data_IF_802233463633
#
_entry.id   IF_802233463633
#
_cell.length_a   1.000
_cell.length_b   1.000
_cell.length_c   1.000
_cell.angle_alpha   90.00
_cell.angle_beta   90.00
_cell.angle_gamma   90.00
#
_symmetry.space_group_name_H-M   'P 1'
#
loop_
_entity.id
_entity.type
_entity.pdbx_description
1 polymer ?
#
# COMPACT_ATOMS: atom_id res chain seq x y z
N UNK A 1 8.54 -10.41 2.97
CA UNK A 1 9.02 -9.79 2.32
C UNK A 1 8.88 -7.83 3.48
N UNK A 2 9.87 -7.11 2.91
CA UNK A 2 10.07 -5.59 3.41
C UNK A 2 11.51 -5.65 3.37
N UNK A 3 11.62 -4.20 3.45
CA UNK A 3 13.15 -3.47 3.45
C UNK A 3 13.30 -2.57 4.33
N UNK A 4 14.74 -2.76 4.65
CA UNK A 4 15.46 -1.86 5.47
C UNK A 4 15.81 -0.22 5.18
N UNK A 5 15.24 -0.15 3.80
CA UNK A 5 15.38 1.19 2.87
C UNK A 5 14.77 1.29 2.00
N UNK A 6 13.84 2.83 2.35
CA UNK A 6 12.76 3.33 1.04
C UNK A 6 13.55 4.24 0.59
N UNK A 7 13.49 3.61 -1.13
CA UNK A 7 14.39 4.83 -2.05
C UNK A 7 13.57 6.04 -2.24
N UNK A 8 12.05 6.23 -2.47
CA UNK A 8 11.01 6.89 -2.46
C UNK A 8 11.73 8.03 -1.76
N UNK A 9 11.87 7.57 -0.43
CA UNK A 9 11.61 9.24 0.24
C UNK A 9 13.49 8.87 0.92
N UNK A 10 14.53 7.98 0.89
CA UNK A 10 15.61 7.97 1.26
C UNK A 10 15.78 7.33 2.46
N UNK A 11 15.08 7.32 3.03
CA UNK A 11 14.90 6.63 4.53
C UNK A 11 15.25 4.71 4.57
N UNK A 12 16.29 5.24 6.05
CA UNK A 12 16.58 4.00 6.41
C UNK A 12 16.31 3.47 7.65
N UNK A 13 16.02 2.23 7.85
CA UNK A 13 15.47 1.72 8.94
C UNK A 13 16.05 0.17 9.99
N UNK A 14 16.01 0.14 10.73
CA UNK A 14 16.44 -0.51 11.78
C UNK A 14 16.46 -1.54 11.69
N UNK A 15 15.22 -2.02 10.81
CA UNK A 15 14.23 -3.06 10.99
C UNK A 15 13.28 -3.13 9.48
N UNK A 16 13.23 -4.35 8.38
CA UNK A 16 12.79 -4.55 7.15
C UNK A 16 10.95 -3.79 7.62
N UNK A 17 10.61 -2.89 7.02
CA UNK A 17 9.39 -2.70 7.08
C UNK A 17 8.52 -2.77 5.44
N UNK A 18 7.45 -3.63 5.60
CA UNK A 18 6.59 -3.57 4.70
C UNK A 18 6.13 -2.17 3.73
N UNK A 19 5.41 -1.43 4.93
CA UNK A 19 4.65 0.37 4.52
C UNK A 19 5.28 1.59 4.65
N UNK A 20 5.28 2.23 4.38
CA UNK A 20 5.94 3.59 4.95
C UNK A 20 4.70 4.61 4.74
N UNK A 21 4.47 4.99 5.66
CA UNK A 21 2.91 6.74 5.98
C UNK A 21 4.09 7.62 5.88
N UNK A 22 3.90 8.13 4.41
CA UNK A 22 4.35 9.85 4.87
C UNK A 22 3.70 10.48 4.96
N UNK A 23 3.80 11.59 5.83
CA UNK A 23 2.32 13.05 6.15
C UNK A 23 3.51 14.04 6.21
N UNK A 24 2.89 14.67 4.75
CA UNK A 24 3.37 15.40 3.80
C UNK A 24 2.26 16.86 3.99
N UNK A 25 2.13 17.35 4.72
CA UNK A 25 0.77 18.38 4.87
C UNK A 25 -0.52 17.60 4.34
N UNK A 26 -1.61 18.47 4.34
CA UNK A 26 -2.95 18.30 3.75
C UNK A 26 -3.15 17.26 2.69
N UNK A 27 -2.44 17.75 1.55
CA UNK A 27 -2.88 17.14 0.18
C UNK A 27 -1.84 16.42 -0.36
N UNK A 28 -0.64 15.81 0.14
CA UNK A 28 0.34 14.91 0.14
C UNK A 28 0.47 13.60 0.76
N UNK A 29 0.11 13.25 1.74
CA UNK A 29 0.15 12.25 2.40
C UNK A 29 -0.70 11.46 2.11
N UNK A 30 0.55 10.24 1.99
CA UNK A 30 0.15 8.51 1.43
C UNK A 30 0.27 7.84 2.37
N UNK A 31 -0.05 6.71 1.64
CA UNK A 31 0.81 5.04 2.42
C UNK A 31 1.17 4.59 1.18
N UNK A 32 2.76 4.30 1.34
CA UNK A 32 3.28 3.39 0.33
C UNK A 32 3.33 2.13 0.57
N UNK A 33 3.44 1.22 0.14
CA UNK A 33 3.56 -0.69 0.18
C UNK A 33 5.08 -0.60 -0.42
N UNK A 34 5.67 -1.85 0.13
CA UNK A 34 6.95 -2.62 -0.67
C UNK A 34 6.57 -2.79 -1.98
N UNK A 35 7.51 -2.85 -3.05
CA UNK A 35 6.97 -2.78 -4.46
C UNK A 35 6.42 -4.82 -4.38
N UNK A 36 7.16 -5.26 -4.18
CA UNK A 36 6.82 -6.90 -3.88
C UNK A 36 5.29 -7.30 -2.97
N UNK A 37 5.19 -6.45 -2.00
CA UNK A 37 4.06 -6.67 -0.81
C UNK A 37 3.21 -5.70 -1.59
N UNK A 38 3.03 -5.44 -2.70
CA UNK A 38 1.74 -4.50 -3.14
C UNK A 38 0.78 -5.63 -3.43
N UNK A 39 -0.08 -6.14 -3.37
CA UNK A 39 -1.49 -6.86 -3.46
C UNK A 39 -2.05 -6.95 -5.07
N UNK A 40 -2.38 -5.70 -5.80
CA UNK A 40 -2.88 -5.81 -6.84
C UNK A 40 -1.88 -5.88 -7.92
N UNK A 41 -0.89 -5.34 -7.77
CA UNK A 41 0.12 -5.51 -9.34
C UNK A 41 0.64 -7.13 -9.03
N UNK A 42 0.95 -8.18 -7.98
CA UNK A 42 0.57 -9.43 -8.40
C UNK A 42 -0.51 -9.86 -9.05
N UNK A 43 -1.90 -9.63 -8.73
CA UNK A 43 -3.02 -9.67 -9.16
C UNK A 43 -3.20 -9.32 -10.56
N UNK A 44 -2.85 -8.21 -11.04
CA UNK A 44 -2.62 -7.65 -12.13
C UNK A 44 -1.79 -8.40 -13.25
N UNK A 45 -1.28 -8.49 -12.77
CA UNK A 45 0.54 -9.69 -13.83
C UNK A 45 0.00 -10.86 -14.19
N UNK A 46 -0.78 -11.42 -13.01
CA UNK A 46 -1.20 -12.97 -13.21
C UNK A 46 -2.71 -12.91 -14.21
N UNK A 47 -3.25 -11.73 -14.17
CA UNK A 47 -4.30 -11.67 -15.21
C UNK A 47 -4.02 -10.69 -16.50
N UNK A 48 -3.10 -9.90 -16.58
CA UNK A 48 -2.38 -9.88 -17.86
C UNK A 48 -1.91 -10.66 -18.78
N UNK A 49 -1.68 -11.85 -18.48
CA UNK A 49 -1.03 -12.74 -18.73
C UNK A 49 0.46 -12.49 -19.40
N UNK A 50 0.64 -11.48 -18.93
CA UNK A 50 2.61 -10.87 -19.00
C UNK A 50 2.93 -11.74 -17.94
N UNK A 51 3.69 -13.23 -18.86
CA UNK A 51 4.57 -13.94 -18.25
C UNK A 51 5.90 -14.17 -17.57
N UNK A 52 6.06 -12.82 -18.24
CA UNK A 52 7.49 -12.63 -17.93
C UNK A 52 7.61 -11.52 -17.00
N UNK A 53 6.54 -10.54 -16.19
CA UNK A 53 6.48 -9.97 -14.96
C UNK A 53 6.32 -10.67 -14.26
N UNK A 54 5.79 -11.93 -13.92
CA UNK A 54 4.96 -13.33 -13.54
C UNK A 54 6.88 -13.85 -13.26
N UNK A 55 7.20 -14.63 -14.40
CA UNK A 55 8.57 -14.68 -14.29
C UNK A 55 10.05 -14.18 -13.11
N UNK A 56 9.26 -12.85 -13.58
CA UNK A 56 10.67 -11.87 -12.98
C UNK A 56 10.37 -11.03 -11.28
N UNK A 57 9.65 -11.38 -10.69
CA UNK A 57 8.70 -10.89 -9.40
C UNK A 57 10.05 -9.55 -8.95
N UNK A 58 9.69 -8.82 -8.30
CA UNK A 58 10.87 -7.99 -7.57
C UNK A 58 11.38 -8.94 -6.63
N UNK A 59 12.68 -8.37 -5.80
CA UNK A 59 13.58 -8.90 -4.98
C UNK A 59 12.68 -8.65 -3.61
N UNK A 60 12.52 -9.67 -2.49
CA UNK A 60 11.70 -9.58 -1.48
C UNK A 60 11.95 -8.76 -0.53
N UNK A 61 13.12 -8.04 -0.63
CA UNK A 61 14.06 -6.83 -0.40
C UNK A 61 14.27 -5.72 -1.03
N UNK A 62 13.41 -5.71 -2.21
CA UNK A 62 13.43 -4.27 -3.33
C UNK A 62 13.22 -3.37 -2.02
N UNK A 63 14.33 -1.96 -2.52
CA UNK A 63 14.14 -0.90 -1.74
C UNK A 63 12.90 0.15 -2.43
N UNK A 64 12.25 -0.38 -3.07
CA UNK A 64 11.23 0.41 -4.00
C UNK A 64 10.25 0.19 -2.75
N UNK A 65 9.38 0.99 -3.15
CA UNK A 65 8.00 1.58 -2.23
C UNK A 65 7.05 2.16 -3.73
N UNK A 66 5.65 1.38 -3.50
CA UNK A 66 4.41 2.30 -4.76
C UNK A 66 3.26 2.48 -4.24
N UNK A 67 2.67 2.97 -4.65
CA UNK A 67 1.38 3.65 -4.34
C UNK A 67 0.37 2.30 -4.26
N UNK A 68 -0.60 2.27 -3.31
CA UNK A 68 -1.71 1.25 -3.78
C UNK A 68 -2.84 1.47 -4.44
N UNK A 69 -3.10 0.89 -5.09
CA UNK A 69 -4.07 0.92 -6.01
C UNK A 69 -5.47 -0.28 -6.30
N UNK A 70 -6.36 0.21 -6.56
CA UNK A 70 -7.88 -0.59 -6.77
C UNK A 70 -7.41 -0.61 -8.25
N UNK A 71 -7.57 -2.25 -8.41
CA UNK A 71 -8.39 -2.35 -10.21
C UNK A 71 -9.85 -1.88 -10.14
N UNK A 72 -10.07 -0.96 -11.06
CA UNK A 72 -11.43 -0.91 -11.55
C UNK A 72 -12.14 -1.51 -12.53
N UNK A 73 -11.19 -1.88 -13.47
CA UNK A 73 -11.95 -2.35 -14.62
C UNK A 73 -10.58 -3.59 -15.15
N UNK A 74 -10.47 -4.65 -15.69
CA UNK A 74 -9.33 -5.78 -15.78
C UNK A 74 -9.38 -5.67 -17.39
N UNK A 75 -8.31 -5.59 -18.30
CA UNK A 75 -7.95 -6.01 -19.38
C UNK A 75 -9.14 -6.88 -20.44
N UNK A 76 -9.69 -6.46 -20.86
CA UNK A 76 -11.29 -7.45 -21.55
C UNK A 76 -11.29 -7.58 -22.87
N UNK A 77 -11.18 -8.62 -23.71
CA UNK A 77 -11.57 -8.89 -24.99
C UNK A 77 -12.86 -8.88 -25.40
N UNK A 78 -12.82 -7.56 -26.24
CA UNK A 78 -14.58 -7.21 -27.05
C UNK A 78 -14.95 -8.06 -27.92
N UNK A 79 -15.98 -8.44 -28.35
CA UNK A 79 -16.87 -10.04 -28.56
C UNK A 79 -16.86 -9.14 -30.52
N UNK A 80 -16.37 -8.12 -30.69
CA UNK A 80 -15.97 -8.02 -32.35
C UNK A 80 -14.62 -7.03 -32.37
N UNK A 81 -13.63 -7.42 -33.23
CA UNK A 81 -12.03 -7.07 -33.69
C UNK A 81 -11.15 -7.19 -32.55
N UNK A 82 -10.24 -7.09 -32.80
CA UNK A 82 -8.91 -7.08 -32.19
C UNK A 82 -9.18 -5.94 -31.23
N UNK A 83 -10.37 -5.11 -30.98
CA UNK A 83 -10.36 -4.78 -29.60
C UNK A 83 -10.44 -5.19 -28.35
N UNK A 84 -9.51 -4.56 -27.45
CA UNK A 84 -9.27 -4.87 -25.65
C UNK A 84 -9.69 -3.35 -25.16
N UNK A 85 -10.73 -3.37 -24.26
CA UNK A 85 -11.19 -2.65 -23.26
C UNK A 85 -9.95 -2.48 -22.45
N UNK A 86 -8.81 -1.55 -22.00
CA UNK A 86 -7.60 -0.90 -21.07
C UNK A 86 -7.79 -1.07 -19.90
N UNK A 87 -7.39 -1.85 -18.62
CA UNK A 87 -7.38 -1.84 -17.61
C UNK A 87 -7.31 -0.45 -17.27
N UNK A 88 -7.89 -0.38 -15.70
CA UNK A 88 -8.35 0.81 -15.22
C UNK A 88 -8.02 1.07 -13.77
N UNK A 89 -7.06 1.40 -13.35
CA UNK A 89 -6.87 1.59 -11.26
C UNK A 89 -6.93 2.76 -11.01
N UNK A 90 -7.12 2.40 -9.89
CA UNK A 90 -7.35 3.81 -8.85
C UNK A 90 -6.39 3.66 -7.44
N UNK A 91 -6.17 4.99 -7.38
CA UNK A 91 -4.74 4.80 -6.42
C UNK A 91 -5.64 4.88 -5.22
N UNK A 92 -5.56 4.11 -4.05
CA UNK A 92 -6.39 4.11 -2.45
C UNK A 92 -5.10 4.66 -1.45
N UNK A 93 -3.81 4.83 -1.60
CA UNK A 93 -3.12 5.21 -0.62
C UNK A 93 -2.95 6.46 -0.81
N UNK A 94 -3.69 7.34 -1.18
CA UNK A 94 -3.87 9.23 -1.34
C UNK A 94 -4.61 9.34 0.14
N UNK A 95 -3.89 9.96 1.24
CA UNK A 95 -5.01 10.14 2.76
C UNK A 95 -5.65 11.25 2.33
N UNK A 96 -6.85 11.29 3.13
CA UNK A 96 -8.24 12.03 2.93
C UNK A 96 -7.51 12.81 4.34
N UNK A 97 -7.29 14.50 4.28
CA UNK A 97 -7.33 15.19 5.37
C UNK A 97 -8.63 15.41 5.89
N UNK A 98 -8.56 15.79 7.37
CA UNK A 98 -10.00 15.82 7.72
C UNK A 98 -10.69 15.51 9.13
N UNK A 99 -11.33 15.56 9.79
CA UNK A 99 -11.74 15.17 10.81
C UNK A 99 -12.83 14.00 10.89
N UNK A 100 -12.98 13.52 11.69
CA UNK A 100 -13.64 11.67 11.48
C UNK A 100 -14.62 12.01 12.13
N UNK A 101 -14.70 13.01 13.42
CA UNK A 101 -15.89 13.49 14.66
C UNK A 101 -17.08 13.95 13.87
N UNK A 102 -17.98 13.27 14.07
CA UNK A 102 -19.15 13.51 13.08
C UNK A 102 -19.48 15.06 13.92
N UNK A 103 -19.16 15.15 15.35
CA UNK A 103 -19.77 16.50 15.91
C UNK A 103 -18.64 18.09 15.43
N UNK A 104 -17.61 17.55 14.64
CA UNK A 104 -16.81 18.40 14.32
C UNK A 104 -17.10 19.75 12.98
N UNK A 105 -16.85 20.98 12.92
CA UNK A 105 -17.48 21.28 11.54
C UNK A 105 -16.65 21.34 10.57
N UNK A 106 -15.62 20.78 10.73
CA UNK A 106 -14.97 20.00 8.94
C UNK A 106 -14.35 18.76 9.23
N UNK A 107 -16.00 17.65 9.59
CA UNK A 107 -16.15 16.19 9.65
C UNK A 107 -16.39 16.50 8.15
N UNK A 108 -15.15 15.24 8.03
CA UNK A 108 -15.38 14.01 7.12
C UNK A 108 -15.35 12.67 7.46
N UNK A 109 -16.24 12.06 6.65
CA UNK A 109 -16.31 10.57 6.71
C UNK A 109 -15.40 9.72 6.34
N UNK A 110 -14.24 10.23 5.00
CA UNK A 110 -13.54 10.09 4.41
C UNK A 110 -11.99 10.36 4.78
N UNK A 111 -12.23 10.68 6.04
CA UNK A 111 -10.77 11.10 6.58
C UNK A 111 -10.24 10.27 7.58
N UNK A 112 -8.50 10.23 6.93
CA UNK A 112 -7.58 9.50 7.18
C UNK A 112 -7.04 9.74 8.58
N UNK A 113 -6.96 11.16 8.08
CA UNK A 113 -5.57 11.81 9.89
C UNK A 113 -6.63 13.55 9.67
N UNK A 114 -5.92 13.86 10.68
CA UNK A 114 -5.66 15.39 10.80
C UNK A 114 -4.79 15.83 11.94
N UNK A 115 -4.45 16.62 11.85
CA UNK A 115 -3.51 17.52 12.82
C UNK A 115 -4.19 18.32 13.98
N UNK A 116 -4.09 17.72 15.06
CA UNK A 116 -4.88 18.02 16.15
C UNK A 116 -3.71 18.60 17.14
N UNK A 117 -3.07 19.93 17.50
CA UNK A 117 -2.42 20.15 17.95
C UNK A 117 -0.66 20.05 17.83
N UNK A 118 -0.24 19.24 18.69
CA UNK A 118 1.35 18.39 18.59
C UNK A 118 1.55 17.51 17.86
N UNK A 119 -0.10 17.09 17.62
CA UNK A 119 0.23 15.44 17.13
C UNK A 119 -0.68 15.10 16.00
N UNK A 120 -0.48 13.85 15.41
CA UNK A 120 -1.57 13.50 14.28
C UNK A 120 -2.00 12.31 14.75
N UNK A 121 -3.77 12.44 14.59
CA UNK A 121 -4.12 11.38 14.59
C UNK A 121 -4.95 10.73 13.11
N UNK A 122 -4.61 9.17 13.32
CA UNK A 122 -4.43 8.75 11.97
C UNK A 122 -5.96 7.46 12.31
N UNK A 123 -6.50 7.15 11.06
CA UNK A 123 -7.37 6.28 11.07
C UNK A 123 -7.43 5.53 10.00
N UNK A 124 -6.50 4.60 9.41
CA UNK A 124 -6.41 3.87 7.84
C UNK A 124 -7.08 2.52 8.36
N UNK A 125 -7.89 2.16 7.08
CA UNK A 125 -8.33 0.98 6.86
C UNK A 125 -7.66 -0.21 6.93
N UNK A 126 -7.97 -1.47 7.84
CA UNK A 126 -6.92 -2.43 7.84
C UNK A 126 -6.29 -3.32 6.59
N UNK A 127 -7.37 -3.42 5.84
CA UNK A 127 -7.40 -3.61 4.24
C UNK A 127 -6.40 -2.62 3.60
N UNK A 128 -5.49 -1.59 3.96
CA UNK A 128 -4.54 -0.90 3.22
C UNK A 128 -3.02 -1.53 3.88
N UNK A 129 -3.21 -1.95 5.12
CA UNK A 129 -2.06 -2.91 5.82
C UNK A 129 -1.64 -4.45 5.16
N UNK A 130 -2.99 -4.68 4.18
CA UNK A 130 -3.18 -6.31 3.87
C UNK A 130 -3.45 -7.08 5.25
N UNK A 131 -4.10 -6.47 5.27
CA UNK A 131 -5.02 -7.50 6.75
C UNK A 131 -5.76 -7.87 6.11
N UNK A 132 -5.86 -9.50 6.14
CA UNK A 132 -7.53 -10.33 5.75
C UNK A 132 -7.99 -10.61 6.94
N UNK A 133 -7.58 -10.58 8.12
CA UNK A 133 -8.65 -10.54 9.48
C UNK A 133 -7.90 -10.49 10.33
N UNK A 134 -8.21 -8.82 10.60
CA UNK A 134 -7.55 -8.02 11.91
C UNK A 134 -7.75 -8.81 12.75
N UNK A 135 -9.13 -9.13 13.25
CA UNK A 135 -9.47 -10.05 15.20
C UNK A 135 -8.35 -11.13 14.99
N UNK A 136 -8.12 -11.90 13.76
CA UNK A 136 -7.29 -12.84 14.18
C UNK A 136 -5.46 -12.38 13.72
N UNK A 137 -5.03 -11.88 13.17
CA UNK A 137 -3.86 -10.85 12.94
C UNK A 137 -3.30 -11.74 12.36
N UNK A 138 -4.25 -12.12 11.10
CA UNK A 138 -4.19 -12.38 9.45
C UNK A 138 -3.79 -11.51 8.41
N UNK A 139 -2.89 -11.29 7.74
CA UNK A 139 -2.24 -11.13 6.79
C UNK A 139 -2.04 -11.74 5.43
N UNK A 140 -2.32 -11.26 4.39
CA UNK A 140 -1.95 -11.64 3.23
C UNK A 140 -0.43 -12.10 2.52
N UNK A 141 -0.12 -13.16 2.74
CA UNK A 141 1.07 -13.42 2.48
C UNK A 141 1.67 -13.21 1.47
N UNK A 142 2.99 -13.65 0.85
CA UNK A 142 3.77 -12.88 -0.73
C UNK A 142 3.10 -13.60 -1.87
N UNK A 143 2.64 -13.13 -2.31
CA UNK A 143 1.44 -13.69 -3.84
C UNK A 143 2.40 -14.15 -4.68
N UNK A 144 3.84 -14.09 -4.84
CA UNK A 144 4.29 -14.51 -5.52
C UNK A 144 5.35 -15.60 -5.31
N UNK A 145 5.49 -15.90 -3.90
CA UNK A 145 5.34 -17.19 -3.51
C UNK A 145 4.66 -18.59 -3.57
N UNK A 146 3.30 -18.02 -3.56
CA UNK A 146 2.54 -19.22 -3.84
C UNK A 146 1.49 -19.04 -4.94
N UNK A 147 2.06 -18.45 -5.74
CA UNK A 147 0.89 -18.11 -7.26
C UNK A 147 -0.83 -17.87 -6.31
N UNK A 148 -0.79 -17.07 -5.59
CA UNK A 148 -2.25 -16.65 -5.63
C UNK A 148 -1.88 -15.68 -3.73
N UNK A 149 -3.61 -15.76 -3.66
CA UNK A 149 -4.04 -15.38 -2.22
C UNK A 149 -3.62 -16.58 -0.98
N UNK A 150 -2.43 -16.18 -0.25
CA UNK A 150 -2.23 -17.17 0.89
C UNK A 150 -2.60 -16.28 2.43
N UNK A 151 -2.63 -16.35 3.40
CA UNK A 151 -2.39 -16.24 4.64
C UNK A 151 -1.45 -16.31 5.33
N UNK A 152 -0.98 -15.45 6.38
CA UNK A 152 -0.33 -15.77 7.27
C UNK A 152 -1.10 -15.15 8.64
N UNK A 153 -0.51 -15.52 9.90
CA UNK A 153 -0.39 -15.31 11.04
C UNK A 153 0.22 -14.49 11.70
N UNK A 154 0.45 -13.01 11.73
CA UNK A 154 1.48 -12.79 12.72
C UNK A 154 1.23 -12.18 14.11
N UNK A 155 2.25 -12.45 15.04
CA UNK A 155 2.25 -12.16 16.56
C UNK A 155 2.54 -11.22 16.81
N UNK A 156 2.60 -10.30 16.09
CA UNK A 156 3.24 -8.51 16.14
C UNK A 156 3.40 -7.49 15.20
N UNK A 157 3.11 -6.51 15.51
CA UNK A 157 2.82 -5.26 14.38
C UNK A 157 4.01 -4.15 14.93
N UNK A 158 4.71 -3.86 14.13
CA UNK A 158 5.88 -3.74 14.19
C UNK A 158 5.63 -1.70 14.02
N UNK A 159 5.63 -0.71 14.66
CA UNK A 159 5.70 0.62 13.87
C UNK A 159 6.83 1.57 14.82
N UNK A 160 7.48 2.25 13.47
CA UNK A 160 8.91 3.14 13.65
C UNK A 160 7.88 4.55 13.60
N UNK A 161 8.86 5.80 13.91
CA UNK A 161 8.34 6.95 13.61
C UNK A 161 9.80 7.73 13.09
N UNK A 162 9.93 8.61 11.78
CA UNK A 162 11.20 9.09 11.81
C UNK A 162 10.77 10.68 11.78
N UNK A 163 12.00 11.76 11.60
CA UNK A 163 11.08 13.03 11.00
C UNK A 163 11.28 13.03 9.58
N UNK A 164 11.72 12.21 8.79
CA UNK A 164 12.39 12.29 7.49
C UNK A 164 13.69 12.95 7.04
N UNK A 165 14.16 13.38 8.12
CA UNK A 165 15.64 14.17 7.83
C UNK A 165 16.66 12.95 7.54
N UNK A 166 16.54 13.36 5.97
CA UNK A 166 18.25 12.26 5.81
C UNK A 166 19.29 11.80 6.71
N UNK A 167 19.33 11.01 6.75
CA UNK A 167 20.77 10.21 7.78
C UNK A 167 21.81 10.72 6.71
N UNK A 168 22.61 11.56 6.49
CA UNK A 168 23.55 12.04 5.57
C UNK A 168 24.35 10.96 6.59
N UNK A 169 25.09 9.99 6.50
CA UNK A 169 26.12 9.74 7.07
C UNK A 169 27.05 8.57 5.57
#
# INVERSE_FOLDING_TARGET
>A
TGSTYCKNYGLRFDRAVDFVLAIDGRENSRLVVQERYEVLRAMFYHETHDADAYLDPPDADTPLFKPIELMLQTATPLLTGNWQASSETYETSDLAYGNANPSSPDFNSLADFIFAGDYVELKLPWQLLNFADPSRMTIHDDYYENYGVDYITIDTMYLGLTDGAAQER
#
